data_IF_529997937299
#
_entry.id   IF_529997937299
#
_cell.length_a   1.000
_cell.length_b   1.000
_cell.length_c   1.000
_cell.angle_alpha   90.00
_cell.angle_beta   90.00
_cell.angle_gamma   90.00
#
_symmetry.space_group_name_H-M   'P 1'
#
loop_
_entity.id
_entity.type
_entity.pdbx_description
1 polymer ?
#
# COMPACT_ATOMS: atom_id res chain seq x y z
N UNK A 1 -11.24 -14.77 1.72
CA UNK A 1 -12.22 -14.08 1.59
C UNK A 1 -11.97 -12.97 2.91
N UNK A 2 -13.00 -12.06 2.49
CA UNK A 2 -13.28 -11.16 3.14
C UNK A 2 -15.06 -10.83 4.31
N UNK A 3 -15.35 -10.36 5.21
CA UNK A 3 -16.47 -10.15 5.49
C UNK A 3 -16.97 -8.73 5.00
N UNK A 4 -18.51 -8.81 4.30
CA UNK A 4 -18.59 -7.21 4.58
C UNK A 4 -19.87 -6.91 5.48
N UNK A 5 -19.64 -5.78 6.10
CA UNK A 5 -20.49 -5.39 6.77
C UNK A 5 -21.26 -4.28 7.08
N UNK A 6 -22.38 -4.06 6.39
CA UNK A 6 -22.77 -2.54 6.24
C UNK A 6 -22.10 -2.16 4.58
N UNK A 7 -21.87 -3.03 3.65
CA UNK A 7 -20.82 -2.74 2.53
C UNK A 7 -19.73 -2.11 2.79
N UNK A 8 -18.63 -2.66 3.83
CA UNK A 8 -17.46 -2.55 4.10
C UNK A 8 -16.94 -3.25 4.75
N UNK A 9 -16.02 -4.01 2.96
CA UNK A 9 -15.24 -5.02 3.46
C UNK A 9 -14.21 -5.12 4.43
N UNK A 10 -14.27 -5.99 5.21
CA UNK A 10 -13.32 -6.01 6.12
C UNK A 10 -11.75 -6.83 6.19
N UNK A 11 -11.12 -6.23 5.68
CA UNK A 11 -9.50 -6.88 5.25
C UNK A 11 -8.66 -7.52 6.43
N UNK A 12 -8.65 -8.31 7.22
CA UNK A 12 -7.45 -8.67 8.35
C UNK A 12 -5.84 -8.68 7.57
N UNK A 13 -5.38 -7.75 8.45
CA UNK A 13 -3.86 -7.83 7.93
C UNK A 13 -3.10 -8.19 9.81
N UNK A 14 -3.00 -9.47 9.28
CA UNK A 14 -2.19 -9.57 10.84
C UNK A 14 -1.07 -11.18 11.10
N UNK A 15 0.37 -10.86 11.90
CA UNK A 15 0.75 -11.51 12.14
C UNK A 15 2.39 -10.88 11.30
N UNK A 16 3.24 -11.37 11.43
CA UNK A 16 4.49 -11.19 10.63
C UNK A 16 4.20 -10.77 8.76
N UNK A 17 3.89 -10.04 8.04
CA UNK A 17 3.99 -9.84 6.77
C UNK A 17 5.40 -10.59 5.95
N UNK A 18 5.00 -11.31 4.76
CA UNK A 18 5.90 -11.96 4.41
C UNK A 18 5.67 -12.00 2.80
N UNK A 19 6.63 -11.58 1.69
CA UNK A 19 6.10 -11.21 0.10
C UNK A 19 5.18 -12.25 -0.07
N UNK A 20 5.20 -13.90 -0.37
CA UNK A 20 3.93 -14.70 -0.38
C UNK A 20 3.71 -15.67 0.36
N UNK A 21 2.67 -15.85 0.57
CA UNK A 21 2.23 -17.28 0.86
C UNK A 21 1.31 -18.11 0.28
N UNK A 22 1.37 -19.45 0.41
CA UNK A 22 0.51 -20.38 -0.69
C UNK A 22 -1.34 -19.77 -0.48
N UNK A 23 -1.69 -19.81 1.11
CA UNK A 23 -2.65 -19.31 1.35
C UNK A 23 -3.12 -18.18 1.69
N UNK A 24 -3.94 -17.92 0.26
CA UNK A 24 -4.83 -16.25 0.33
C UNK A 24 -4.76 -15.64 2.17
N UNK A 25 -5.46 -16.78 3.04
CA UNK A 25 -5.59 -16.10 4.13
C UNK A 25 -4.12 -16.66 5.33
N UNK A 26 -3.98 -15.45 6.34
CA UNK A 26 -3.43 -16.05 7.31
C UNK A 26 -3.70 -16.90 8.09
N UNK A 27 -2.14 -18.26 8.04
CA UNK A 27 -2.35 -18.98 8.72
C UNK A 27 -0.60 -19.49 8.81
N UNK A 28 -1.02 -19.96 10.30
CA UNK A 28 0.27 -19.80 10.81
C UNK A 28 1.00 -18.33 11.45
N UNK A 29 0.10 -17.37 11.54
CA UNK A 29 1.05 -15.95 11.83
C UNK A 29 1.91 -15.21 11.09
N UNK A 30 1.55 -15.77 9.73
CA UNK A 30 2.24 -14.93 9.02
C UNK A 30 0.86 -14.72 7.41
N UNK A 31 1.08 -13.18 6.91
CA UNK A 31 0.18 -13.03 6.39
C UNK A 31 0.92 -12.57 4.81
N UNK A 32 0.73 -13.14 3.50
CA UNK A 32 1.19 -12.68 2.51
C UNK A 32 1.07 -11.43 1.50
N UNK A 33 2.12 -10.46 0.81
CA UNK A 33 1.45 -9.38 0.26
C UNK A 33 0.42 -9.64 -1.17
N UNK A 34 0.93 -11.18 -1.53
CA UNK A 34 -0.18 -11.74 -2.44
C UNK A 34 -1.53 -12.04 -2.27
N UNK A 35 -1.50 -12.31 -0.89
CA UNK A 35 -3.46 -12.72 -0.29
C UNK A 35 -3.67 -10.95 0.12
N UNK A 36 -2.89 -10.24 0.53
CA UNK A 36 -3.57 -8.79 0.42
C UNK A 36 -4.03 -8.35 -0.69
N UNK A 37 -2.98 -8.35 -1.77
CA UNK A 37 -3.56 -7.70 -2.84
C UNK A 37 -4.86 -8.26 -3.69
N UNK A 38 -4.89 -9.71 -3.65
CA UNK A 38 -6.01 -10.35 -4.33
C UNK A 38 -7.16 -10.13 -3.37
N UNK A 39 -7.14 -9.96 -2.33
CA UNK A 39 -8.57 -9.53 -1.52
C UNK A 39 -8.59 -7.99 -1.78
N UNK A 40 -7.91 -7.04 -1.72
CA UNK A 40 -8.03 -6.02 -2.18
C UNK A 40 -8.81 -5.49 -3.66
N UNK A 41 -8.04 -6.31 -4.25
CA UNK A 41 -8.63 -6.47 -6.01
C UNK A 41 -10.23 -6.83 -6.19
N UNK A 42 -10.61 -8.11 -5.06
CA UNK A 42 -11.94 -8.94 -5.21
C UNK A 42 -12.65 -7.85 -4.54
N UNK A 43 -12.19 -6.96 -3.48
CA UNK A 43 -12.89 -5.97 -2.70
C UNK A 43 -13.33 -4.65 -4.03
N UNK A 44 -12.47 -4.52 -4.48
CA UNK A 44 -12.48 -3.46 -5.52
C UNK A 44 -13.64 -3.30 -6.60
N UNK A 45 -13.74 -4.75 -7.24
CA UNK A 45 -14.08 -5.33 -7.88
C UNK A 45 -15.97 -5.23 -7.75
N UNK A 46 -16.10 -5.89 -6.00
CA UNK A 46 -17.19 -6.06 -5.57
C UNK A 46 -18.37 -5.02 -5.61
N UNK A 47 -19.47 -5.13 -6.16
CA UNK A 47 -20.50 -4.40 -6.25
C UNK A 47 -21.21 -4.21 -5.03
N UNK A 48 -20.92 -4.74 -3.93
CA UNK A 48 -21.76 -4.80 -2.86
C UNK A 48 -20.72 -4.30 -1.66
N UNK A 49 -19.98 -3.65 -2.06
CA UNK A 49 -18.82 -2.89 -1.61
C UNK A 49 -18.46 -1.30 -1.74
N UNK A 50 -18.88 -0.63 -0.60
CA UNK A 50 -18.93 0.55 -1.00
C UNK A 50 -17.48 1.41 -0.05
N UNK A 51 -16.57 0.60 0.58
CA UNK A 51 -15.41 1.12 1.21
C UNK A 51 -14.92 -0.54 1.51
N UNK A 52 -13.47 -0.14 1.61
CA UNK A 52 -12.38 -1.46 2.30
C UNK A 52 -12.01 -0.62 3.85
N UNK A 53 -12.01 -1.75 4.70
CA UNK A 53 -11.15 -1.33 5.82
C UNK A 53 -10.51 -2.84 6.27
N UNK A 54 -8.93 -2.04 6.42
CA UNK A 54 -8.01 -2.79 6.72
C UNK A 54 -7.89 -2.84 7.89
N UNK A 55 -7.75 -4.66 8.77
CA UNK A 55 -7.60 -4.57 10.18
C UNK A 55 -6.33 -5.18 10.53
N UNK A 56 -5.79 -4.31 10.57
CA UNK A 56 -4.08 -4.28 11.08
C UNK A 56 -3.79 -4.53 12.74
N UNK A 57 -3.26 -5.45 12.48
CA UNK A 57 -2.44 -6.01 14.07
C UNK A 57 -1.34 -6.64 13.30
N UNK A 58 -0.29 -6.12 13.00
CA UNK A 58 0.79 -6.41 12.45
C UNK A 58 2.09 -5.87 13.32
N UNK A 59 3.71 -6.68 13.20
CA UNK A 59 4.70 -6.09 13.44
C UNK A 59 5.21 -5.52 12.38
N UNK A 60 4.78 -5.53 11.61
CA UNK A 60 5.49 -5.31 10.18
C UNK A 60 6.18 -6.76 9.37
N UNK A 61 7.37 -6.54 8.64
CA UNK A 61 7.89 -8.24 8.23
C UNK A 61 8.76 -7.48 6.92
N UNK A 62 8.90 -8.26 6.11
CA UNK A 62 9.64 -8.68 4.66
C UNK A 62 9.47 -7.18 3.96
N UNK A 63 10.58 -6.62 3.50
CA UNK A 63 10.74 -5.74 2.65
C UNK A 63 10.43 -6.03 1.19
N UNK A 64 10.55 -7.17 0.31
CA UNK A 64 10.41 -7.76 -0.38
C UNK A 64 8.56 -7.84 -0.54
N UNK A 65 7.71 -6.87 -1.68
CA UNK A 65 6.71 -7.11 -1.59
C UNK A 65 5.84 -5.41 -1.06
N UNK A 66 6.22 -5.35 0.09
CA UNK A 66 6.01 -4.08 1.08
C UNK A 66 5.84 -3.17 0.19
N UNK A 67 6.57 -2.61 -0.23
CA UNK A 67 6.14 -0.97 -1.38
C UNK A 67 4.86 -1.57 -2.33
N UNK A 68 5.13 -2.75 -3.40
CA UNK A 68 4.44 -2.91 -4.34
C UNK A 68 2.88 -3.05 -3.64
N UNK A 69 2.90 -3.91 -2.56
CA UNK A 69 1.76 -3.54 -1.69
C UNK A 69 0.97 -2.22 -1.26
N UNK A 70 1.65 -1.61 -1.03
CA UNK A 70 1.12 -0.31 -0.99
C UNK A 70 0.56 0.40 -1.45
N UNK A 71 1.63 0.65 -2.72
CA UNK A 71 1.28 1.17 -4.20
C UNK A 71 0.09 0.42 -4.78
N UNK A 72 -0.63 -0.66 -4.65
CA UNK A 72 -1.86 -1.23 -4.87
C UNK A 72 -2.57 -0.31 -3.93
N UNK A 73 -2.81 -0.49 -2.65
CA UNK A 73 -3.84 0.36 -1.83
C UNK A 73 -3.99 1.38 -1.98
N UNK A 74 -2.73 2.17 -2.58
CA UNK A 74 -2.47 3.97 -3.21
C UNK A 74 -4.03 3.73 -4.64
N UNK A 75 -3.41 2.85 -5.41
CA UNK A 75 -4.42 2.37 -5.98
C UNK A 75 -5.88 2.42 -6.32
N UNK A 76 -5.96 1.22 -4.86
CA UNK A 76 -7.35 1.06 -5.17
C UNK A 76 -8.19 1.80 -4.15
N UNK A 77 -7.80 3.10 -3.39
CA UNK A 77 -8.11 4.06 -2.72
C UNK A 77 -8.64 5.00 -3.70
N UNK A 78 -8.07 5.47 -4.83
CA UNK A 78 -8.85 5.97 -5.97
C UNK A 78 -10.01 5.34 -6.64
N UNK A 79 -10.53 4.15 -6.26
CA UNK A 79 -11.59 3.72 -6.78
C UNK A 79 -12.82 3.65 -5.54
N UNK A 80 -12.29 2.96 -4.61
CA UNK A 80 -13.19 3.02 -3.35
C UNK A 80 -12.66 3.49 -2.47
N UNK A 81 -12.74 4.16 -1.36
CA UNK A 81 -12.10 4.54 -0.56
C UNK A 81 -11.49 3.36 0.87
N UNK A 82 -10.35 3.56 0.86
CA UNK A 82 -9.72 2.33 1.93
C UNK A 82 -8.72 3.05 2.63
N UNK A 83 -9.69 2.54 3.96
CA UNK A 83 -9.17 2.92 5.71
C UNK A 83 -8.80 1.96 5.92
N UNK A 84 -7.77 1.94 6.72
CA UNK A 84 -6.93 1.64 8.02
C UNK A 84 -7.22 1.18 9.55
N UNK A 85 -7.63 0.44 10.15
CA UNK A 85 -7.45 0.33 11.72
C UNK A 85 -6.32 -0.24 12.33
N UNK A 86 -5.66 0.48 13.14
CA UNK A 86 -5.06 0.20 13.68
C UNK A 86 -5.33 -0.53 15.12
N UNK A 87 -5.87 -1.84 15.31
CA UNK A 87 -6.31 -2.46 16.45
C UNK A 87 -5.51 -2.72 17.96
N UNK A 88 -4.49 -3.64 17.22
CA UNK A 88 -3.76 -3.95 18.19
C UNK A 88 -2.16 -3.15 18.06
N UNK A 89 -1.45 -3.51 16.87
CA UNK A 89 -0.45 -2.74 16.22
C UNK A 89 -0.39 -3.12 14.79
N UNK A 90 0.36 -1.69 14.86
CA UNK A 90 0.51 -1.79 13.07
C UNK A 90 1.96 -0.83 12.75
N UNK A 91 3.41 -2.06 13.37
CA UNK A 91 3.87 -1.28 12.89
C UNK A 91 4.93 -1.80 11.57
N UNK A 92 5.99 -0.88 11.38
CA UNK A 92 6.80 -1.27 10.08
C UNK A 92 6.16 -1.29 9.30
N UNK A 93 6.61 -2.20 8.41
CA UNK A 93 5.62 -2.53 6.90
C UNK A 93 4.13 -2.65 6.79
N UNK A 94 3.42 -3.11 8.06
CA UNK A 94 2.29 -2.47 8.61
C UNK A 94 1.57 -1.00 8.11
N UNK A 95 2.81 -0.39 8.93
CA UNK A 95 2.22 1.41 8.69
C UNK A 95 2.67 1.96 7.68
N UNK A 96 3.75 1.39 6.55
CA UNK A 96 3.77 1.55 5.66
C UNK A 96 2.60 1.18 4.42
N UNK A 97 1.74 0.06 4.69
CA UNK A 97 0.64 -0.08 4.27
C UNK A 97 -0.87 0.90 4.53
N UNK A 98 -0.59 1.04 5.73
CA UNK A 98 -2.00 1.80 6.24
C UNK A 98 -1.50 3.49 5.76
N UNK A 99 -0.03 3.85 5.67
CA UNK A 99 -0.03 5.10 4.86
C UNK A 99 -0.42 5.71 3.67
N UNK A 100 -0.94 4.18 3.02
CA UNK A 100 -1.05 4.29 1.43
C UNK A 100 -2.82 4.30 1.77
N UNK A 101 -3.35 4.60 2.63
CA UNK A 101 -5.20 4.45 2.85
C UNK A 101 -5.56 5.92 2.85
N UNK A 102 -6.47 5.97 2.31
CA UNK A 102 -7.20 7.18 2.89
C UNK A 102 -7.18 7.62 3.80
N UNK A 103 -7.63 7.04 5.31
CA UNK A 103 -7.87 7.22 6.77
C UNK A 103 -7.18 6.06 7.62
N UNK A 104 -6.25 6.48 8.31
CA UNK A 104 -5.58 6.15 9.28
C UNK A 104 -6.62 6.26 10.61
N UNK A 105 -7.46 4.91 11.02
CA UNK A 105 -8.08 5.05 12.74
C UNK A 105 -6.79 4.37 13.66
N UNK A 106 -7.22 4.84 14.61
CA UNK A 106 -6.26 4.17 15.58
C UNK A 106 -7.14 3.78 16.71
N UNK A 107 -6.49 2.92 17.72
CA UNK A 107 -7.61 2.47 18.93
C UNK A 107 -6.79 3.51 20.22
N UNK A 108 -7.16 3.21 21.29
CA UNK A 108 -6.35 3.87 22.45
C UNK A 108 -5.12 3.35 22.75
N UNK A 109 -4.81 2.60 22.84
CA UNK A 109 -3.87 1.79 23.04
C UNK A 109 -3.21 0.82 21.90
N UNK A 110 -3.12 0.95 20.69
CA UNK A 110 -2.50 0.32 19.64
C UNK A 110 -1.52 0.76 18.83
N UNK A 111 -0.44 0.03 18.79
CA UNK A 111 1.20 0.51 18.55
C UNK A 111 1.06 0.71 17.14
N UNK A 112 1.73 2.39 16.72
CA UNK A 112 1.49 2.23 15.48
C UNK A 112 3.35 3.07 15.01
N UNK A 113 3.80 2.81 13.59
CA UNK A 113 5.01 3.50 13.64
C UNK A 113 6.47 2.34 13.55
N UNK A 114 7.59 2.50 14.18
CA UNK A 114 8.53 1.52 13.71
C UNK A 114 9.16 1.85 12.05
N UNK A 115 8.57 3.17 11.45
CA UNK A 115 9.44 3.41 10.35
C UNK A 115 10.99 3.25 9.72
N UNK A 116 11.50 1.68 9.87
CA UNK A 116 12.62 1.59 10.03
C UNK A 116 13.03 0.18 9.13
N UNK A 117 14.21 -0.27 8.89
CA UNK A 117 14.60 -1.48 8.53
C UNK A 117 15.65 -1.98 9.32
N UNK A 118 15.21 -3.35 9.71
CA UNK A 118 16.79 -3.80 10.54
C UNK A 118 17.31 -4.97 9.46
N UNK A 119 18.58 -5.31 9.54
CA UNK A 119 19.02 -6.88 9.42
C UNK A 119 19.69 -7.18 10.89
N UNK A 120 19.93 -8.65 10.84
CA UNK A 120 20.47 -9.08 12.04
C UNK A 120 21.91 -9.94 11.19
N UNK A 121 23.22 -9.83 11.45
CA UNK A 121 24.10 -10.87 11.18
C UNK A 121 24.41 -11.67 12.40
N UNK A 122 24.63 -13.50 12.41
CA UNK A 122 24.93 -14.03 13.86
C UNK A 122 26.25 -14.33 13.21
N UNK A 123 27.07 -14.69 13.93
CA UNK A 123 28.60 -15.09 13.46
C UNK A 123 28.47 -16.64 14.46
N UNK A 124 28.76 -17.92 13.81
CA UNK A 124 28.48 -19.35 14.73
C UNK A 124 29.91 -19.86 15.03
N UNK A 125 31.22 -18.97 14.14
CA UNK A 125 32.59 -19.51 13.81
C UNK A 125 33.16 -20.21 15.26
N UNK A 126 32.76 -19.14 16.36
CA UNK A 126 33.72 -19.84 17.70
C UNK A 126 32.81 -21.10 18.55
N UNK A 127 31.60 -20.95 17.88
CA UNK A 127 30.69 -22.06 18.42
C UNK A 127 30.92 -23.47 17.54
N UNK A 128 31.37 -23.31 16.25
CA UNK A 128 31.49 -24.50 15.46
C UNK A 128 32.97 -24.85 15.92
N UNK A 129 33.99 -24.24 15.98
CA UNK A 129 35.47 -24.66 16.21
C UNK A 129 35.55 -25.06 17.46
N UNK A 130 34.29 -24.32 18.69
CA UNK A 130 34.54 -25.58 19.98
C UNK A 130 33.50 -26.93 19.48
N UNK A 131 33.34 -27.27 18.53
CA UNK A 131 32.23 -28.50 18.26
C UNK A 131 33.30 -29.52 17.33
N UNK A 132 34.64 -28.97 17.50
CA UNK A 132 35.49 -29.65 16.65
C UNK A 132 35.12 -29.59 14.55
N UNK A 133 34.28 -28.82 14.35
CA UNK A 133 33.96 -28.29 12.93
C UNK A 133 34.30 -27.27 12.43
N UNK A 134 35.35 -27.76 11.36
CA UNK A 134 35.83 -26.71 10.48
C UNK A 134 34.78 -26.34 8.89
N UNK A 135 34.65 -25.08 8.92
CA UNK A 135 33.96 -24.31 7.59
C UNK A 135 34.75 -24.05 6.56
N UNK A 136 35.03 -24.44 5.09
CA UNK A 136 35.64 -23.95 4.07
C UNK A 136 34.65 -23.68 3.22
N UNK A 137 34.95 -22.21 3.06
CA UNK A 137 34.06 -21.69 1.72
C UNK A 137 34.62 -21.73 0.49
N UNK A 138 34.17 -22.16 -0.84
CA UNK A 138 34.92 -22.54 -1.91
C UNK A 138 33.92 -21.52 -2.90
N UNK A 139 34.01 -20.44 -3.17
CA UNK A 139 33.29 -19.46 -4.17
C UNK A 139 33.97 -18.95 -4.93
N UNK A 140 33.07 -18.21 -6.18
CA UNK A 140 33.78 -17.34 -7.46
C UNK A 140 32.72 -16.06 -7.43
N UNK A 141 33.37 -15.09 -7.21
CA UNK A 141 32.55 -13.99 -7.11
C UNK A 141 32.76 -13.36 -5.52
N UNK A 142 33.86 -12.17 -5.40
CA UNK A 142 33.86 -11.40 -4.40
C UNK A 142 33.24 -11.01 -3.47
N UNK A 143 31.43 -11.08 -3.62
CA UNK A 143 30.51 -10.87 -2.68
C UNK A 143 29.58 -11.92 -2.31
N UNK A 144 30.08 -13.25 -2.96
CA UNK A 144 29.16 -14.55 -3.06
C UNK A 144 29.04 -14.73 -1.11
N UNK A 145 29.95 -14.65 -0.68
CA UNK A 145 30.20 -14.96 0.82
C UNK A 145 29.83 -13.56 1.93
N UNK A 146 29.52 -12.25 1.41
CA UNK A 146 28.85 -11.30 2.28
C UNK A 146 27.89 -11.51 3.28
N UNK A 147 28.94 -11.39 4.23
CA UNK A 147 27.53 -11.99 5.46
C UNK A 147 27.45 -13.27 6.22
N UNK A 148 28.19 -13.95 5.63
CA UNK A 148 28.25 -15.52 6.04
C UNK A 148 28.15 -15.52 7.60
N UNK A 149 27.49 -16.55 8.20
CA UNK A 149 27.72 -17.21 9.68
C UNK A 149 28.33 -17.22 10.37
N UNK A 150 29.90 -17.75 9.52
CA UNK A 150 30.77 -18.56 10.01
C UNK A 150 32.06 -17.84 10.39
N UNK A 151 31.82 -16.53 10.00
CA UNK A 151 33.03 -15.36 10.10
C UNK A 151 32.70 -14.42 10.95
N UNK A 152 33.43 -13.30 11.26
CA UNK A 152 32.95 -11.93 11.80
C UNK A 152 32.97 -10.73 10.50
N UNK A 153 31.68 -10.39 10.59
CA UNK A 153 31.00 -9.19 9.68
C UNK A 153 32.38 -8.40 9.12
N UNK A 154 32.78 -8.35 7.92
CA UNK A 154 34.11 -7.49 7.89
C UNK A 154 33.46 -6.34 7.97
N UNK A 155 34.40 -5.00 8.19
CA UNK A 155 33.69 -3.32 8.25
C UNK A 155 33.54 -3.24 6.78
N UNK A 156 33.97 -3.10 6.03
CA UNK A 156 33.33 -2.84 4.57
C UNK A 156 32.06 -3.56 4.04
N UNK A 157 32.12 -3.96 4.53
CA UNK A 157 30.59 -5.66 4.35
C UNK A 157 29.78 -4.95 5.21
N UNK A 158 30.08 -4.59 6.31
CA UNK A 158 29.05 -3.96 7.39
C UNK A 158 28.90 -2.43 6.96
N UNK A 159 29.60 -1.43 6.34
CA UNK A 159 29.29 -0.02 5.60
C UNK A 159 27.84 -0.19 4.59
N UNK A 160 28.48 -1.59 3.46
CA UNK A 160 27.52 -1.47 2.43
C UNK A 160 26.52 -2.07 3.05
N UNK A 161 26.27 -2.78 3.99
CA UNK A 161 24.78 -3.26 4.33
C UNK A 161 24.00 -2.16 5.13
N UNK A 162 25.02 -1.36 5.98
CA UNK A 162 24.55 -0.15 6.44
C UNK A 162 23.56 0.93 5.32
N UNK A 163 24.59 1.34 4.03
CA UNK A 163 24.42 2.14 3.41
C UNK A 163 22.65 1.54 2.30
N UNK A 164 22.52 0.26 2.85
CA UNK A 164 21.54 -0.33 2.04
C UNK A 164 19.87 -0.01 2.67
N UNK A 165 20.47 -0.35 3.81
CA UNK A 165 19.53 -0.14 5.23
C UNK A 165 19.16 1.61 5.30
N UNK A 166 20.10 2.60 4.97
CA UNK A 166 19.66 3.63 5.24
C UNK A 166 19.06 4.40 3.91
N UNK A 167 19.85 3.80 2.42
CA UNK A 167 18.35 3.51 1.04
C UNK A 167 17.39 3.18 1.25
N UNK A 168 17.24 2.07 1.62
CA UNK A 168 15.53 1.37 2.13
C UNK A 168 15.20 1.98 3.15
N UNK A 169 15.21 3.03 4.37
CA UNK A 169 14.82 3.20 5.19
C UNK A 169 14.07 4.46 4.54
N UNK A 170 15.11 5.60 3.96
CA UNK A 170 14.24 6.55 2.96
C UNK A 170 13.42 6.42 2.14
N UNK A 171 13.71 5.51 1.21
CA UNK A 171 12.25 4.96 0.21
C UNK A 171 11.29 4.42 1.08
N UNK A 172 11.47 4.50 2.36
CA UNK A 172 10.08 3.95 2.75
C UNK A 172 9.51 5.58 3.18
N UNK A 173 10.33 5.91 3.88
CA UNK A 173 10.22 7.94 4.49
C UNK A 173 9.70 8.44 3.14
N UNK A 174 10.35 7.91 1.98
CA UNK A 174 9.76 9.03 0.75
C UNK A 174 7.75 8.28 0.12
N UNK A 175 8.07 6.90 0.16
CA UNK A 175 6.22 6.71 0.60
C UNK A 175 5.23 7.22 1.14
N UNK A 176 5.42 7.09 2.50
CA UNK A 176 4.84 7.72 3.37
C UNK A 176 4.77 9.17 3.60
N UNK A 177 5.93 9.97 2.94
CA UNK A 177 5.08 11.36 2.77
C UNK A 177 4.50 11.28 1.92
N UNK A 178 4.58 10.92 0.49
CA UNK A 178 3.91 10.62 -0.71
C UNK A 178 2.69 10.82 -0.48
N UNK A 179 1.96 9.43 0.31
CA UNK A 179 0.89 8.85 0.91
C UNK A 179 -0.06 9.77 1.76
N UNK A 180 0.95 10.31 3.05
CA UNK A 180 0.19 11.08 4.05
C UNK A 180 0.22 12.82 3.51
N UNK A 181 1.41 13.14 2.77
CA UNK A 181 1.58 14.39 2.99
C UNK A 181 2.89 15.46 4.26
N UNK A 182 3.38 13.95 5.13
CA UNK A 182 4.30 14.57 6.11
C UNK A 182 5.48 14.71 5.14
N UNK A 183 6.63 15.37 5.71
CA UNK A 183 7.46 15.82 4.84
C UNK A 183 8.60 14.35 5.61
N UNK A 184 9.33 14.12 4.07
CA UNK A 184 10.26 13.06 4.39
C UNK A 184 11.28 13.61 5.73
N UNK A 185 11.88 14.73 5.68
CA UNK A 185 12.47 14.38 7.73
C UNK A 185 11.55 14.30 8.03
N UNK A 186 10.69 14.69 8.77
CA UNK A 186 9.84 14.49 9.79
C UNK A 186 9.62 12.81 10.07
N UNK A 187 9.20 12.44 8.61
CA UNK A 187 9.21 10.81 8.91
C UNK A 187 10.30 10.39 9.43
N UNK A 188 11.51 10.60 8.72
CA UNK A 188 13.23 10.01 8.86
C UNK A 188 13.33 10.73 10.76
N UNK A 189 12.76 11.79 10.87
CA UNK A 189 12.74 12.32 12.99
C UNK A 189 12.15 11.38 13.75
N UNK A 190 11.39 10.55 13.14
CA UNK A 190 10.78 9.54 14.15
C UNK A 190 11.58 8.56 14.59
N UNK A 191 12.98 8.42 14.34
CA UNK A 191 13.94 7.22 14.82
C UNK A 191 13.11 6.06 14.75
N UNK A 192 12.15 5.35 13.92
CA UNK A 192 11.71 4.46 13.92
C UNK A 192 10.97 4.39 15.27
N UNK A 193 10.68 4.83 16.05
CA UNK A 193 10.05 5.07 17.30
C UNK A 193 8.43 4.39 17.15
N UNK A 194 7.87 4.04 18.21
CA UNK A 194 6.39 3.24 18.06
C UNK A 194 5.48 4.21 19.03
N UNK A 195 4.64 4.74 18.52
CA UNK A 195 3.54 5.66 19.36
C UNK A 195 2.38 5.08 19.68
N UNK A 196 1.70 5.60 20.65
CA UNK A 196 0.17 4.64 20.96
C UNK A 196 -0.89 5.91 20.81
N UNK A 197 -1.90 5.02 20.56
CA UNK A 197 -3.15 5.78 20.70
C UNK A 197 -3.17 7.96 20.15
N UNK A 198 -3.05 8.28 20.79
CA UNK A 198 -3.16 10.05 20.44
C UNK A 198 -1.58 10.33 20.04
N UNK A 199 -0.84 9.91 20.34
CA UNK A 199 0.57 9.87 20.32
C UNK A 199 0.87 9.87 18.54
N UNK A 200 0.01 8.85 18.24
CA UNK A 200 0.18 8.26 17.06
C UNK A 200 0.09 9.40 15.67
N UNK A 201 -1.43 10.56 16.30
CA UNK A 201 -2.35 11.43 15.59
C UNK A 201 -1.45 12.38 15.97
N UNK A 202 -0.49 13.15 17.14
CA UNK A 202 0.31 14.59 16.68
C UNK A 202 1.53 13.52 15.70
N UNK A 203 2.11 12.49 15.90
CA UNK A 203 2.79 12.14 15.20
C UNK A 203 2.57 12.54 13.64
N UNK A 204 1.36 12.55 13.49
CA UNK A 204 0.77 12.51 12.15
C UNK A 204 0.82 10.23 11.75
N UNK A 205 0.92 9.96 12.02
CA UNK A 205 1.01 8.57 11.51
C UNK A 205 -0.61 7.81 11.85
N UNK A 206 -1.25 8.30 12.41
CA UNK A 206 -2.96 8.09 12.48
C UNK A 206 -3.75 9.39 12.61
N UNK A 207 -5.15 9.50 11.94
CA UNK A 207 -5.87 10.61 11.77
C UNK A 207 -6.88 11.14 12.67
N UNK A 208 -7.23 9.36 13.12
CA UNK A 208 -8.54 9.57 14.25
C UNK A 208 -8.05 8.40 15.23
N UNK A 209 -8.49 8.66 16.49
CA UNK A 209 -8.92 7.91 17.35
C UNK A 209 -10.61 7.44 17.88
N UNK A 210 -10.33 5.98 17.71
CA UNK A 210 -11.48 5.59 17.39
C UNK A 210 -11.62 4.37 18.93
N UNK A 211 -12.76 3.36 19.34
CA UNK A 211 -13.03 2.24 19.49
C UNK A 211 -13.17 0.94 18.34
N UNK A 212 -12.32 0.21 18.73
CA UNK A 212 -12.46 -0.86 17.89
C UNK A 212 -13.81 -1.48 17.09
N UNK A 213 -14.54 -1.50 18.14
CA UNK A 213 -15.96 -1.80 17.10
C UNK A 213 -17.02 -0.66 16.81
N UNK A 214 -16.57 0.41 16.28
CA UNK A 214 -16.89 1.52 16.35
C UNK A 214 -16.94 2.12 15.00
N UNK A 215 -15.62 1.35 14.30
CA UNK A 215 -14.65 1.93 13.21
C UNK A 215 -15.44 1.18 11.66
N UNK A 216 -16.26 0.79 11.95
CA UNK A 216 -17.09 0.37 10.98
C UNK A 216 -18.17 1.52 10.63
N UNK A 217 -18.90 1.57 11.84
CA UNK A 217 -19.98 2.72 11.93
C UNK A 217 -19.58 3.83 11.28
N UNK A 218 -18.22 4.69 11.83
CA UNK A 218 -17.41 5.78 11.57
C UNK A 218 -17.43 5.54 10.05
N UNK A 219 -16.53 4.60 9.54
CA UNK A 219 -16.39 4.40 8.04
C UNK A 219 -17.55 4.58 7.27
N UNK A 220 -18.88 4.03 7.97
CA UNK A 220 -20.03 4.39 7.09
C UNK A 220 -20.53 5.21 7.12
N UNK A 221 -20.88 6.15 8.13
CA UNK A 221 -21.32 7.34 8.22
C UNK A 221 -20.33 8.66 7.60
N UNK A 222 -18.85 8.27 7.63
CA UNK A 222 -18.40 9.03 6.50
C UNK A 222 -18.48 9.11 4.69
N UNK A 223 -19.05 8.01 4.99
CA UNK A 223 -19.08 7.37 3.21
C UNK A 223 -21.13 7.93 2.98
N UNK A 224 -21.05 7.76 3.54
CA UNK A 224 -22.87 7.93 3.28
C UNK A 224 -22.89 10.04 3.89
N UNK A 225 -22.33 10.46 4.38
CA UNK A 225 -21.87 12.26 4.60
C UNK A 225 -21.11 12.14 3.03
N UNK A 226 -20.51 11.91 2.59
CA UNK A 226 -19.65 12.11 1.05
C UNK A 226 -20.75 11.67 0.20
N UNK A 227 -21.49 10.73 -0.13
CA UNK A 227 -22.68 10.46 -1.27
C UNK A 227 -24.16 11.61 -0.70
N UNK A 228 -23.89 12.25 0.32
CA UNK A 228 -24.85 13.56 0.35
C UNK A 228 -24.48 14.76 -0.60
N UNK A 229 -22.92 14.94 0.56
CA UNK A 229 -22.32 16.02 -0.76
C UNK A 229 -22.84 16.15 -2.18
N UNK A 230 -21.93 14.92 -2.76
CA UNK A 230 -22.05 14.90 -3.70
C UNK A 230 -23.63 14.93 -4.96
N UNK A 231 -24.13 14.17 -4.20
CA UNK A 231 -25.77 14.55 -4.68
C UNK A 231 -26.36 16.01 -4.54
N UNK A 232 -26.19 16.59 -3.43
CA UNK A 232 -26.70 17.86 -3.44
C UNK A 232 -25.80 19.08 -3.47
N UNK A 233 -24.58 18.63 -4.38
CA UNK A 233 -23.98 19.56 -5.36
C UNK A 233 -24.62 19.72 -6.82
N UNK A 234 -25.34 18.58 -6.88
CA UNK A 234 -25.46 18.36 -8.65
C UNK A 234 -27.36 18.88 -8.10
N UNK A 235 -27.79 19.25 -7.37
CA UNK A 235 -29.14 19.64 -7.68
C UNK A 235 -28.73 21.10 -7.79
N UNK A 236 -27.82 21.78 -6.78
CA UNK A 236 -27.65 23.33 -7.15
C UNK A 236 -27.24 23.88 -8.41
N UNK A 237 -26.42 23.34 -9.07
CA UNK A 237 -26.15 22.90 -10.35
C UNK A 237 -27.02 23.18 -11.48
N UNK A 238 -28.22 22.53 -11.49
CA UNK A 238 -29.80 22.23 -12.19
C UNK A 238 -30.35 23.62 -11.98
N UNK A 239 -30.50 24.11 -10.73
CA UNK A 239 -31.76 25.08 -10.68
C UNK A 239 -31.21 26.55 -11.04
N UNK A 240 -30.13 26.83 -11.74
CA UNK A 240 -29.22 28.04 -12.16
C UNK A 240 -28.88 27.99 -13.31
N UNK A 241 -29.48 27.04 -14.15
CA UNK A 241 -29.72 27.12 -15.83
C UNK A 241 -30.55 27.24 -16.13
N UNK A 242 -32.18 27.99 -15.44
CA UNK A 242 -33.61 28.42 -16.28
C UNK A 242 -33.49 29.79 -15.89
N UNK A 243 -32.80 30.58 -16.35
CA UNK A 243 -33.87 32.04 -16.50
C UNK A 243 -32.66 32.96 -17.53
N UNK A 244 -32.62 32.99 -18.58
CA UNK A 244 -32.38 34.34 -19.37
C UNK A 244 -33.10 34.17 -20.66
N UNK A 245 -34.54 34.79 -20.42
CA UNK A 245 -35.65 35.34 -21.38
C UNK A 245 -34.30 36.23 -22.79
N UNK A 246 -35.00 35.75 -23.66
CA UNK A 246 -35.11 36.55 -25.17
C UNK A 246 -34.83 37.70 -25.28
N UNK A 247 -34.06 38.74 -25.84
CA UNK A 247 -34.22 39.59 -26.97
C UNK A 247 -33.57 39.41 -27.74
N UNK A 248 -34.25 39.73 -29.18
CA UNK A 248 -33.57 39.60 -30.24
C UNK A 248 -32.60 40.75 -31.27
N UNK A 249 -31.90 40.81 -31.68
CA UNK A 249 -31.66 41.48 -32.49
C UNK A 249 -30.72 41.29 -33.62
N UNK A 250 -31.35 41.31 -34.77
CA UNK A 250 -30.74 41.15 -36.06
C UNK A 250 -29.41 41.90 -36.24
N UNK A 251 -28.36 41.22 -37.46
CA UNK A 251 -27.84 42.47 -38.31
C UNK A 251 -27.17 41.16 -38.81
N UNK A 252 -27.14 41.14 -40.04
CA UNK A 252 -26.32 40.54 -41.33
C UNK A 252 -25.32 40.82 -41.56
N UNK A 253 -23.93 39.92 -41.96
CA UNK A 253 -23.16 39.84 -43.22
C UNK A 253 -22.48 38.85 -43.35
N UNK A 254 -22.71 38.13 -44.57
CA UNK A 254 -21.99 37.25 -45.43
C UNK A 254 -20.37 37.32 -45.36
N UNK A 255 -20.04 36.41 -45.74
CA UNK A 255 -18.69 35.42 -45.71
C UNK A 255 -18.05 34.15 -45.81
N UNK A 256 -18.46 33.88 -46.84
CA UNK A 256 -17.45 32.73 -47.60
C UNK A 256 -16.66 31.59 -46.89
N UNK A 257 -17.05 30.13 -47.14
CA UNK A 257 -16.27 29.05 -46.60
C UNK A 257 -14.95 28.79 -47.88
N UNK A 258 -13.83 28.13 -47.42
CA UNK A 258 -13.87 26.36 -47.93
C UNK A 258 -13.43 25.64 -47.17
N UNK A 259 -14.14 23.87 -47.42
CA UNK A 259 -13.76 23.10 -46.74
C UNK A 259 -12.48 22.26 -46.62
N UNK A 260 -11.74 21.82 -45.32
CA UNK A 260 -11.07 21.14 -45.52
C UNK A 260 -11.77 19.65 -44.76
N UNK A 261 -11.56 18.81 -45.26
CA UNK A 261 -11.89 17.73 -44.41
C UNK A 261 -10.41 17.23 -44.07
N UNK A 262 -10.76 16.18 -42.63
CA UNK A 262 -9.38 16.04 -42.07
C UNK A 262 -10.07 14.79 -41.26
N UNK A 263 -10.01 13.88 -41.26
CA UNK A 263 -9.87 12.30 -40.82
C UNK A 263 -9.86 11.90 -39.61
N UNK A 264 -11.30 11.61 -38.70
CA UNK A 264 -11.36 11.41 -37.70
C UNK A 264 -11.09 9.71 -37.69
N UNK A 265 -9.60 9.52 -37.12
CA UNK A 265 -9.22 8.36 -36.72
C UNK A 265 -9.14 8.44 -34.96
N UNK A 266 -10.51 7.35 -34.91
CA UNK A 266 -10.84 7.28 -33.14
C UNK A 266 -9.44 5.99 -33.53
N UNK A 267 -8.62 6.63 -32.33
CA UNK A 267 -7.79 5.96 -32.05
C UNK A 267 -8.26 4.88 -30.66
N UNK A 268 -8.69 3.49 -30.73
CA UNK A 268 -9.45 2.71 -29.77
C UNK A 268 -8.30 2.76 -28.49
N UNK A 269 -8.68 2.96 -27.40
CA UNK A 269 -7.99 2.77 -26.52
C UNK A 269 -7.80 1.39 -25.96
N UNK A 270 -6.49 0.78 -25.66
CA UNK A 270 -6.04 -0.47 -25.57
C UNK A 270 -6.70 -0.90 -24.31
N UNK A 271 -7.76 -2.44 -24.22
CA UNK A 271 -8.23 -2.79 -23.10
C UNK A 271 -7.24 -3.22 -22.02
N UNK A 272 -7.27 -2.15 -21.19
CA UNK A 272 -6.35 -2.67 -19.96
C UNK A 272 -6.66 -4.10 -18.96
N UNK A 273 -7.98 -4.70 -19.27
CA UNK A 273 -8.10 -6.24 -18.98
C UNK A 273 -6.95 -6.85 -19.32
N UNK A 274 -7.37 -6.90 -21.08
CA UNK A 274 -7.25 -7.77 -22.51
C UNK A 274 -5.40 -7.60 -21.44
N UNK A 275 -4.94 -6.68 -20.94
CA UNK A 275 -3.03 -6.85 -21.11
C UNK A 275 -2.65 -7.12 -19.89
N UNK A 276 -3.40 -6.92 -18.96
CA UNK A 276 -3.19 -7.19 -17.53
C UNK A 276 -3.71 -9.07 -17.50
N UNK A 277 -4.40 -9.76 -18.36
CA UNK A 277 -4.94 -10.75 -18.41
C UNK A 277 -3.54 -11.75 -19.31
N UNK A 278 -2.93 -10.78 -20.19
CA UNK A 278 -1.46 -11.60 -21.28
C UNK A 278 -0.70 -11.42 -20.03
N UNK A 279 0.08 -10.17 -19.42
CA UNK A 279 0.96 -10.38 -18.37
C UNK A 279 0.73 -11.00 -17.11
N UNK A 280 -0.25 -11.27 -16.67
CA UNK A 280 -0.74 -12.79 -15.73
C UNK A 280 -0.30 -13.92 -16.88
N UNK A 281 -0.91 -14.54 -17.47
CA UNK A 281 -0.49 -15.86 -18.48
C UNK A 281 0.77 -15.77 -18.70
N UNK A 282 1.52 -14.44 -19.12
CA UNK A 282 3.25 -15.19 -19.67
C UNK A 282 3.86 -14.85 -18.23
N UNK A 283 3.53 -14.60 -16.79
CA UNK A 283 4.29 -14.91 -16.09
C UNK A 283 4.10 -16.16 -15.45
N UNK A 284 3.03 -16.49 -15.35
CA UNK A 284 2.13 -18.18 -15.24
C UNK A 284 3.13 -18.71 -15.91
N UNK A 285 3.57 -18.54 -16.79
CA UNK A 285 3.99 -19.64 -18.15
C UNK A 285 6.24 -19.40 -18.18
N UNK A 286 6.39 -18.65 -17.40
CA UNK A 286 7.93 -18.62 -17.09
C UNK A 286 8.31 -19.33 -16.16
N UNK A 287 7.13 -18.89 -14.44
CA UNK A 287 7.05 -19.70 -13.20
C UNK A 287 7.18 -20.80 -13.62
N UNK A 288 6.51 -21.41 -14.31
CA UNK A 288 6.21 -22.40 -15.15
C UNK A 288 7.35 -23.53 -15.54
N UNK A 289 8.17 -22.67 -16.01
CA UNK A 289 9.13 -23.18 -17.47
C UNK A 289 10.53 -23.04 -15.84
N UNK A 290 10.25 -22.42 -15.08
CA UNK A 290 11.43 -22.61 -13.94
C UNK A 290 11.35 -23.85 -12.80
N UNK A 291 10.04 -24.25 -12.96
CA UNK A 291 9.24 -25.29 -11.63
C UNK A 291 9.90 -26.58 -12.60
N UNK A 292 9.80 -26.74 -14.07
CA UNK A 292 10.20 -27.76 -14.80
C UNK A 292 11.75 -27.70 -15.01
N UNK A 293 12.93 -27.34 -14.53
CA UNK A 293 14.27 -27.30 -14.19
C UNK A 293 14.88 -28.15 -13.15
#
# INVERSE_FOLDING_TARGET
SYQVMNGIAVLPVSGTLVSRTRALQPYSGMTGYNGIIARLQQAASDPMVDGILLDMDTPGGMVAGAFDCADIIARVRDIKPVWALANDMNCSAGQLLASAATRRLVTQTARTGSIGVMMAHSNYGAALEKQGVEITLIYSGSHKVDGNPYSHLPDDVRETLQSRMDATRRMFAQKVSAYTGLSVQAVLDTEAAVYSGQEAIDAGLADELVNSTDAITVMRDALDARKSRLSGGRMTKETQSTTVSATASQADVTGVVPAMEGENASAAQPDVNAQITAAVAAENSRIMGILNC
#
